data_IF_029591873232
#
_entry.id   IF_029591873232
#
_cell.length_a   1.000
_cell.length_b   1.000
_cell.length_c   1.000
_cell.angle_alpha   90.00
_cell.angle_beta   90.00
_cell.angle_gamma   90.00
#
_symmetry.space_group_name_H-M   'P 1'
#
loop_
_entity.id
_entity.type
_entity.pdbx_description
1 polymer ?
#
# COMPACT_ATOMS: atom_id res chain seq x y z
N UNK A 1 15.06 2.61 -5.31
CA UNK A 1 14.87 0.97 -5.58
C UNK A 1 13.12 1.47 -6.08
N UNK A 2 13.33 0.26 -6.62
CA UNK A 2 12.04 -0.57 -7.08
C UNK A 2 11.16 -1.05 -5.99
N UNK A 3 9.99 -1.47 -5.73
CA UNK A 3 8.74 -1.67 -4.41
C UNK A 3 8.55 -3.18 -5.20
N UNK A 4 8.54 -2.85 -6.29
CA UNK A 4 8.43 -4.54 -6.83
C UNK A 4 9.63 -5.79 -6.96
N UNK A 5 9.89 -6.71 -6.61
CA UNK A 5 10.87 -7.68 -6.97
C UNK A 5 10.63 -7.85 -8.44
N UNK A 6 11.47 -8.78 -9.22
CA UNK A 6 11.72 -8.72 -10.57
C UNK A 6 11.74 -10.39 -10.32
N UNK A 7 10.89 -10.97 -11.30
CA UNK A 7 10.98 -13.03 -11.16
C UNK A 7 11.94 -13.13 -12.26
N UNK A 8 12.15 -14.52 -12.71
CA UNK A 8 13.19 -14.92 -13.09
C UNK A 8 13.37 -14.86 -14.82
N UNK A 9 12.01 -14.25 -15.60
CA UNK A 9 11.69 -13.45 -16.60
C UNK A 9 12.23 -11.93 -16.80
N UNK A 10 12.78 -11.73 -15.90
CA UNK A 10 13.10 -9.90 -15.56
C UNK A 10 11.98 -8.75 -15.80
N UNK A 11 10.55 -9.55 -15.43
CA UNK A 11 9.32 -8.83 -14.96
C UNK A 11 9.26 -8.54 -13.37
N UNK A 12 8.92 -7.37 -13.43
CA UNK A 12 8.05 -6.74 -11.75
C UNK A 12 6.80 -6.73 -12.05
N UNK A 13 5.97 -7.19 -10.79
CA UNK A 13 4.62 -7.26 -10.29
C UNK A 13 3.94 -6.44 -9.86
N UNK A 14 2.77 -5.79 -9.79
CA UNK A 14 1.90 -4.98 -8.91
C UNK A 14 0.54 -5.51 -8.81
N UNK A 15 0.08 -5.54 -7.98
CA UNK A 15 -1.23 -5.50 -7.56
C UNK A 15 -2.04 -4.80 -6.89
N UNK A 16 -3.36 -4.14 -8.36
CA UNK A 16 -4.04 -3.56 -8.36
C UNK A 16 -5.55 -3.71 -7.03
N UNK A 17 -5.68 -3.10 -6.16
CA UNK A 17 -6.58 -3.64 -4.75
C UNK A 17 -7.81 -3.03 -4.83
N UNK A 18 -8.60 -3.01 -4.74
CA UNK A 18 -9.66 -1.84 -3.83
C UNK A 18 -9.83 -2.32 -2.21
N UNK A 19 -9.58 -0.86 -1.62
CA UNK A 19 -9.39 -1.16 -0.20
C UNK A 19 -10.24 -0.33 0.31
N UNK A 20 -10.91 -0.97 1.66
CA UNK A 20 -12.00 0.05 2.45
C UNK A 20 -11.03 0.67 3.13
N UNK A 21 -10.98 1.79 3.15
CA UNK A 21 -10.06 3.10 4.12
C UNK A 21 -10.99 3.45 6.02
N UNK A 22 -11.91 3.30 5.26
CA UNK A 22 -12.72 3.69 6.59
C UNK A 22 -12.38 5.49 7.08
N UNK A 23 -12.46 5.26 8.60
CA UNK A 23 -12.07 6.27 8.97
C UNK A 23 -10.22 6.33 9.21
N UNK A 24 -9.67 7.66 8.31
CA UNK A 24 -8.37 7.18 8.38
C UNK A 24 -7.69 8.10 9.00
N UNK A 25 -6.72 7.78 9.94
CA UNK A 25 -5.52 8.27 11.07
C UNK A 25 -4.25 8.86 10.13
N UNK A 26 -4.00 10.11 10.28
CA UNK A 26 -2.19 10.37 9.78
C UNK A 26 -1.07 9.44 10.37
N UNK A 27 -0.64 8.95 9.61
CA UNK A 27 -0.01 8.02 10.13
C UNK A 27 2.00 7.95 9.20
N UNK A 28 2.59 8.75 9.73
CA UNK A 28 3.78 9.63 9.09
C UNK A 28 4.82 8.49 9.01
N UNK A 29 5.24 8.37 7.86
CA UNK A 29 6.57 7.53 7.28
C UNK A 29 7.74 7.67 8.77
N UNK A 30 7.76 6.26 8.85
CA UNK A 30 8.91 5.73 9.88
C UNK A 30 7.75 5.83 11.45
N UNK A 31 6.79 5.70 11.48
CA UNK A 31 6.01 5.43 12.47
C UNK A 31 6.33 4.29 12.95
N UNK A 32 6.22 4.10 14.58
CA UNK A 32 6.11 2.82 15.05
C UNK A 32 4.63 1.97 15.16
N UNK A 33 3.64 2.69 14.87
CA UNK A 33 2.50 2.44 14.37
C UNK A 33 2.36 0.69 14.05
N UNK A 34 1.63 -0.21 15.37
CA UNK A 34 1.30 -1.34 14.50
C UNK A 34 0.02 -1.68 14.44
N UNK A 35 -1.25 -0.96 15.07
CA UNK A 35 -2.36 -0.59 14.97
C UNK A 35 -3.19 0.73 15.14
N UNK A 36 -4.63 0.78 15.04
CA UNK A 36 -4.64 2.58 14.86
C UNK A 36 -4.94 2.65 16.78
N UNK A 37 -4.35 3.84 16.51
CA UNK A 37 -4.05 5.27 17.64
C UNK A 37 -5.09 4.73 18.55
N UNK A 38 -6.04 4.85 17.88
CA UNK A 38 -7.74 4.16 18.94
C UNK A 38 -8.86 3.54 17.79
N UNK A 39 -10.06 3.67 19.36
CA UNK A 39 -11.25 2.88 18.02
C UNK A 39 -11.92 3.56 16.84
N UNK A 40 -11.40 4.34 16.98
CA UNK A 40 -12.02 5.45 16.25
C UNK A 40 -11.68 5.40 14.48
N UNK A 41 -10.60 4.72 14.32
CA UNK A 41 -9.51 5.11 13.27
C UNK A 41 -9.49 3.18 12.38
N UNK A 42 -9.38 3.12 11.28
CA UNK A 42 -9.52 2.22 10.32
C UNK A 42 -8.20 1.90 10.06
N UNK A 43 -7.68 3.04 9.52
CA UNK A 43 -6.06 2.74 8.26
C UNK A 43 -5.99 4.09 8.97
N UNK A 44 -4.06 3.65 8.41
CA UNK A 44 -3.04 5.37 8.34
C UNK A 44 -3.19 5.11 7.02
N UNK A 45 -3.17 6.98 7.21
CA UNK A 45 -2.66 7.65 5.83
C UNK A 45 -1.44 8.70 5.95
N UNK A 46 -0.37 8.66 5.05
CA UNK A 46 0.59 9.55 5.35
C UNK A 46 0.38 11.30 5.27
N UNK A 47 -0.61 11.67 4.69
CA UNK A 47 -1.68 12.90 4.20
C UNK A 47 -3.05 13.03 4.04
N UNK A 48 -4.14 13.57 5.11
CA UNK A 48 -5.42 13.59 4.64
C UNK A 48 -5.34 14.66 3.58
N UNK A 49 -5.13 15.01 3.21
CA UNK A 49 -5.24 16.22 2.29
C UNK A 49 -4.83 15.42 0.43
N UNK A 50 -3.66 15.22 0.76
CA UNK A 50 -2.97 14.80 -0.72
C UNK A 50 -1.88 13.56 -0.02
N UNK A 51 -3.11 12.45 -0.19
CA UNK A 51 -2.82 11.27 0.16
C UNK A 51 -1.65 10.53 -0.97
N UNK A 52 -0.36 9.73 -0.37
CA UNK A 52 0.24 8.62 -1.41
C UNK A 52 0.75 7.68 -0.77
N UNK A 53 0.41 7.00 0.44
CA UNK A 53 1.03 6.05 0.90
C UNK A 53 -0.78 5.65 2.36
N UNK A 54 -0.53 4.58 1.93
CA UNK A 54 -2.08 4.30 3.04
C UNK A 54 -1.58 2.55 3.53
N UNK A 55 -2.10 2.67 4.88
CA UNK A 55 -1.55 1.40 5.90
C UNK A 55 -3.43 0.93 6.19
N UNK A 56 -3.19 -0.29 5.96
CA UNK A 56 -3.72 -1.44 6.81
C UNK A 56 -3.40 -2.14 7.33
N UNK A 57 -4.05 -2.12 8.99
CA UNK A 57 -3.32 -2.75 10.01
C UNK A 57 -3.82 -4.61 9.51
N UNK A 58 -2.69 -5.08 10.33
CA UNK A 58 -2.90 -6.59 10.15
C UNK A 58 -4.23 -7.00 10.20
N UNK A 59 -4.39 -6.62 11.55
CA UNK A 59 -6.25 -7.23 11.86
C UNK A 59 -7.05 -7.52 11.10
N UNK A 60 -6.97 -6.32 9.62
CA UNK A 60 -8.26 -6.18 9.14
C UNK A 60 -7.66 -6.52 7.59
N UNK A 61 -6.76 -6.41 7.42
CA UNK A 61 -6.21 -6.74 6.01
C UNK A 61 -7.05 -7.43 5.02
N UNK A 62 -7.68 -8.90 5.65
CA UNK A 62 -7.93 -9.67 4.82
C UNK A 62 -9.69 -9.86 4.31
N UNK A 63 -10.25 -8.50 5.17
CA UNK A 63 -11.25 -8.27 5.65
C UNK A 63 -11.69 -6.74 4.59
N UNK A 64 -10.63 -5.95 4.60
CA UNK A 64 -10.23 -4.64 3.82
C UNK A 64 -9.74 -4.69 2.63
N UNK A 65 -9.50 -5.71 1.96
CA UNK A 65 -8.15 -5.66 1.05
C UNK A 65 -8.88 -6.73 -0.10
N UNK A 66 -9.19 -6.32 -1.26
CA UNK A 66 -9.43 -6.95 -2.28
C UNK A 66 -8.47 -6.81 -3.61
N UNK A 67 -7.98 -8.01 -3.76
CA UNK A 67 -7.00 -8.16 -5.06
C UNK A 67 -7.85 -8.15 -6.56
N UNK A 68 -7.60 -7.21 -7.10
CA UNK A 68 -8.67 -6.97 -8.31
C UNK A 68 -7.88 -7.15 -9.87
N UNK A 69 -6.80 -7.09 -9.54
CA UNK A 69 -6.18 -7.17 -10.78
C UNK A 69 -4.29 -7.47 -10.57
N UNK A 70 -3.79 -8.29 -11.17
CA UNK A 70 -1.84 -8.26 -11.50
C UNK A 70 -1.44 -7.89 -12.70
N UNK A 71 -1.03 -6.68 -12.24
CA UNK A 71 0.01 -6.01 -13.22
C UNK A 71 1.72 -6.47 -13.28
N UNK A 72 1.98 -6.90 -14.88
CA UNK A 72 3.15 -7.65 -15.16
C UNK A 72 3.42 -6.60 -16.15
N UNK A 73 4.67 -5.89 -15.73
CA UNK A 73 5.57 -5.14 -17.19
C UNK A 73 7.25 -5.01 -16.79
N UNK A 74 7.62 -4.40 -18.16
CA UNK A 74 8.74 -4.37 -18.49
C UNK A 74 8.94 -2.82 -17.93
N UNK A 75 9.98 -2.64 -17.20
CA UNK A 75 10.64 -1.26 -17.24
C UNK A 75 11.60 -1.15 -18.18
N UNK A 76 11.48 0.11 -19.10
CA UNK A 76 12.33 0.83 -19.84
C UNK A 76 14.12 1.00 -19.38
N UNK A 77 15.23 0.56 -19.59
CA UNK A 77 16.63 1.32 -19.64
C UNK A 77 16.16 2.71 -19.04
N UNK A 78 16.75 3.19 -18.13
CA UNK A 78 17.07 4.43 -17.67
C UNK A 78 18.11 4.90 -18.51
N UNK A 79 18.09 6.30 -19.57
CA UNK A 79 18.85 6.69 -20.27
C UNK A 79 19.88 7.22 -19.48
N UNK A 80 20.74 6.61 -20.04
CA UNK A 80 21.98 7.38 -19.28
C UNK A 80 22.41 8.81 -19.55
#
# INVERSE_FOLDING_TARGET
>A
SSYSDVDEIGMPHMVLCRVIMGNMEKTPFGSEQFHPSSERFDSGVDDLSNPKHYVVWGTDMNIHILPDYVLSFKIPPVAQ
#
